data_IF_781168906641
#
_entry.id   IF_781168906641
#
_cell.length_a   1.000
_cell.length_b   1.000
_cell.length_c   1.000
_cell.angle_alpha   90.00
_cell.angle_beta   90.00
_cell.angle_gamma   90.00
#
_symmetry.space_group_name_H-M   'P 1'
#
loop_
_entity.id
_entity.type
_entity.pdbx_description
1 polymer ?
#
# COMPACT_ATOMS: atom_id res chain seq x y z
N UNK A 1 -12.60 6.92 1.20
CA UNK A 1 -11.21 7.17 1.30
C UNK A 1 -10.80 5.71 -0.04
N UNK A 2 -10.14 6.22 -0.99
CA UNK A 2 -10.54 4.61 -2.23
C UNK A 2 -9.67 3.46 -1.93
N UNK A 3 -10.24 2.32 -2.26
CA UNK A 3 -9.54 1.17 -1.83
C UNK A 3 -8.23 1.16 -2.08
N UNK A 4 -7.46 0.62 -1.89
CA UNK A 4 -6.07 0.73 -2.01
C UNK A 4 -5.85 -0.56 -3.28
N UNK A 5 -6.28 -1.90 -3.13
CA UNK A 5 -6.30 -2.22 -4.36
C UNK A 5 -7.27 -2.51 -5.68
N UNK A 6 -8.41 -1.25 -5.60
CA UNK A 6 -8.50 -0.84 -6.50
C UNK A 6 -7.57 0.08 -7.47
N UNK A 7 -6.85 0.72 -6.73
CA UNK A 7 -5.96 1.56 -7.25
C UNK A 7 -4.81 1.36 -7.41
N UNK A 8 -4.53 -0.23 -6.86
CA UNK A 8 -3.42 -0.75 -7.60
C UNK A 8 -3.61 -1.21 -8.74
N UNK A 9 -5.14 -1.55 -9.47
CA UNK A 9 -5.43 -2.32 -10.58
C UNK A 9 -5.34 -1.23 -11.36
N UNK A 10 -5.77 -0.35 -11.51
CA UNK A 10 -5.55 1.56 -12.12
C UNK A 10 -4.39 1.83 -12.65
N UNK A 11 -3.47 1.31 -11.83
CA UNK A 11 -2.31 2.18 -11.76
C UNK A 11 -1.82 0.85 -13.00
N UNK A 12 -1.63 -0.41 -12.85
CA UNK A 12 -1.33 -1.69 -13.88
C UNK A 12 -1.96 -0.89 -14.90
N UNK A 13 -3.20 -1.09 -15.15
CA UNK A 13 -3.60 -0.47 -16.58
C UNK A 13 -3.19 0.44 -17.29
N UNK A 14 -2.64 1.31 -16.46
CA UNK A 14 -2.75 2.62 -16.94
C UNK A 14 -0.96 2.21 -17.62
N UNK A 15 0.16 1.44 -16.91
CA UNK A 15 1.32 0.61 -16.82
C UNK A 15 1.16 0.22 -18.36
N UNK A 16 0.46 -0.34 -18.55
CA UNK A 16 0.38 -1.02 -20.10
C UNK A 16 0.52 -0.09 -21.24
N UNK A 17 -0.34 1.35 -21.71
CA UNK A 17 0.21 2.21 -22.03
C UNK A 17 1.59 3.12 -22.35
N UNK A 18 2.04 2.61 -21.17
CA UNK A 18 3.00 4.31 -20.57
C UNK A 18 4.30 3.84 -21.15
N UNK A 19 5.32 4.81 -21.10
CA UNK A 19 6.71 4.51 -21.64
C UNK A 19 7.30 3.94 -20.46
N UNK A 20 8.71 3.07 -21.27
CA UNK A 20 9.23 2.15 -19.85
C UNK A 20 9.50 2.88 -18.85
N UNK A 21 9.74 4.18 -18.85
CA UNK A 21 10.46 4.75 -17.77
C UNK A 21 9.70 5.19 -16.20
N UNK A 22 8.09 5.57 -17.10
CA UNK A 22 6.80 5.97 -16.26
C UNK A 22 6.17 4.60 -15.79
N UNK A 23 6.50 3.53 -16.82
CA UNK A 23 5.65 2.21 -16.48
C UNK A 23 6.21 1.83 -15.13
N UNK A 24 7.56 1.72 -15.13
CA UNK A 24 8.50 0.98 -13.90
C UNK A 24 7.93 1.76 -12.43
N UNK A 25 7.63 3.23 -12.70
CA UNK A 25 7.12 3.81 -11.62
C UNK A 25 5.98 3.45 -11.27
N UNK A 26 4.90 3.36 -12.06
CA UNK A 26 3.75 3.16 -11.85
C UNK A 26 3.48 1.59 -11.59
N UNK A 27 4.15 0.66 -12.11
CA UNK A 27 4.36 -0.61 -11.25
C UNK A 27 4.85 -0.50 -10.22
N UNK A 28 5.54 0.00 -9.40
CA UNK A 28 6.23 0.18 -8.16
C UNK A 28 5.08 0.78 -7.33
N UNK A 29 4.67 1.99 -8.02
CA UNK A 29 3.48 2.09 -6.48
C UNK A 29 2.28 1.44 -6.71
N UNK A 30 1.97 0.66 -8.03
CA UNK A 30 0.68 -0.32 -7.65
C UNK A 30 1.42 -1.28 -6.45
N UNK A 31 2.61 -2.15 -6.28
CA UNK A 31 3.23 -2.86 -5.48
C UNK A 31 2.70 -2.36 -4.01
N UNK A 32 3.18 -0.68 -4.07
CA UNK A 32 2.98 0.28 -2.38
C UNK A 32 1.82 0.13 -2.17
N UNK A 33 0.48 -0.28 -3.33
CA UNK A 33 -0.76 -0.07 -2.16
C UNK A 33 -1.37 -1.11 -2.13
N UNK A 34 -1.36 -2.21 -3.02
CA UNK A 34 -1.48 -3.85 -2.77
C UNK A 34 -0.71 -4.11 -1.22
N UNK A 35 0.27 -3.57 -0.39
CA UNK A 35 1.25 -3.93 0.03
C UNK A 35 0.52 -3.43 1.37
N UNK A 36 -0.26 -1.86 0.91
CA UNK A 36 -0.90 -1.55 2.35
C UNK A 36 -2.59 -1.86 2.50
N UNK A 37 -2.41 -2.71 1.45
CA UNK A 37 -4.20 -3.09 1.43
C UNK A 37 -4.07 -4.20 2.37
N UNK A 38 -2.78 -5.33 2.41
CA UNK A 38 -2.35 -6.22 3.32
C UNK A 38 -2.21 -5.90 4.69
N UNK A 39 -1.80 -4.90 4.82
CA UNK A 39 -0.99 -4.66 6.27
C UNK A 39 -2.65 -4.22 6.84
N UNK A 40 -2.65 -5.15 7.98
CA UNK A 40 -4.17 -4.90 9.32
C UNK A 40 -3.82 -3.64 9.73
N UNK A 41 -5.55 -2.45 9.12
CA UNK A 41 -5.46 -1.49 9.63
C UNK A 41 -5.34 -1.86 11.43
N UNK A 42 -4.23 -0.65 11.66
CA UNK A 42 -3.81 -0.97 13.02
C UNK A 42 -5.16 -1.44 14.18
N UNK A 43 -5.06 -2.28 14.49
CA UNK A 43 -5.80 -2.78 15.90
C UNK A 43 -4.95 -4.25 16.54
N UNK A 44 -4.07 -3.69 16.82
CA UNK A 44 -2.89 -4.17 17.34
C UNK A 44 -2.44 -3.29 17.80
N UNK A 45 -1.90 -2.72 18.86
CA UNK A 45 -0.97 -1.89 19.39
C UNK A 45 0.67 -2.54 19.09
N UNK A 46 1.73 -2.32 17.84
CA UNK A 46 2.61 -2.88 18.28
C UNK A 46 3.12 -2.69 19.52
N UNK A 47 3.35 -4.57 20.16
CA UNK A 47 4.33 -4.76 21.24
C UNK A 47 5.18 -4.36 21.39
N UNK A 48 5.92 -3.74 20.65
CA UNK A 48 7.50 -2.85 21.04
C UNK A 48 7.55 -1.84 21.50
N UNK A 49 7.07 -0.97 22.24
CA UNK A 49 6.87 -0.72 23.51
C UNK A 49 6.13 -1.18 24.43
N UNK A 50 7.27 -1.92 25.02
CA UNK A 50 6.66 -2.85 26.28
C UNK A 50 6.94 -2.06 27.52
N UNK A 51 5.99 -0.94 27.48
CA UNK A 51 5.62 -0.10 28.32
C UNK A 51 4.00 0.04 28.77
N UNK A 52 3.87 -0.74 30.08
CA UNK A 52 2.46 -0.49 30.49
C UNK A 52 2.02 1.25 30.78
N UNK A 53 1.16 0.85 30.23
CA UNK A 53 0.32 2.43 30.46
C UNK A 53 0.00 2.11 32.35
N UNK A 54 0.08 3.41 33.09
CA UNK A 54 -0.74 2.75 34.53
C UNK A 54 -1.88 3.30 34.41
N UNK A 55 -2.52 2.80 35.72
CA UNK A 55 -4.09 2.71 35.16
C UNK A 55 -4.54 3.75 35.81
#
# INVERSE_FOLDING_TARGET
MRNPKALAAELRLRALDAEPQERAELLFLAAEYDRMADVPAFGGRPDWLGVPLPK
#
